data_IF_374506654305
#
_entry.id   IF_374506654305
#
_cell.length_a   1.000
_cell.length_b   1.000
_cell.length_c   1.000
_cell.angle_alpha   90.00
_cell.angle_beta   90.00
_cell.angle_gamma   90.00
#
_symmetry.space_group_name_H-M   'P 1'
#
loop_
_entity.id
_entity.type
_entity.pdbx_description
1 polymer ?
#
# COMPACT_ATOMS: atom_id res chain seq x y z
N UNK A 1 6.75 -5.60 12.32
CA UNK A 1 6.22 -5.61 11.28
C UNK A 1 5.26 -5.27 11.14
N UNK A 2 5.00 -4.44 10.34
CA UNK A 2 2.97 -3.60 9.83
C UNK A 2 3.10 -3.83 8.53
N UNK A 3 2.28 -4.46 8.47
CA UNK A 3 1.72 -4.74 6.62
C UNK A 3 0.31 -4.25 6.65
N UNK A 4 0.01 -3.53 5.70
CA UNK A 4 -1.09 -3.38 5.21
C UNK A 4 -1.29 -2.35 3.40
N UNK A 5 -2.28 -3.09 3.27
CA UNK A 5 -2.86 -2.88 1.84
C UNK A 5 -3.37 -0.98 1.20
N UNK A 6 -2.78 -0.77 0.10
CA UNK A 6 -2.96 0.64 -0.21
C UNK A 6 -3.47 0.34 -1.92
N UNK A 7 -4.51 1.15 -2.01
CA UNK A 7 -5.32 1.26 -2.90
C UNK A 7 -4.76 2.36 -3.90
N UNK A 8 -4.52 2.40 -5.04
CA UNK A 8 -4.22 3.56 -5.93
C UNK A 8 -5.23 3.31 -6.96
N UNK A 9 -6.01 4.41 -7.32
CA UNK A 9 -6.96 4.67 -8.15
C UNK A 9 -6.46 5.74 -9.49
N UNK A 10 -6.16 4.94 -10.84
CA UNK A 10 -6.17 6.03 -11.84
C UNK A 10 -7.09 5.98 -13.36
N UNK A 11 -7.37 7.22 -13.04
CA UNK A 11 -9.00 7.05 -13.90
C UNK A 11 -8.13 7.79 -15.76
N UNK A 12 -8.31 7.09 -16.85
CA UNK A 12 -7.86 7.09 -17.99
C UNK A 12 -9.04 7.21 -18.54
N UNK A 13 -8.97 8.31 -19.64
CA UNK A 13 -10.31 8.65 -20.75
C UNK A 13 -9.86 7.65 -21.88
N UNK A 14 -10.09 6.66 -22.91
CA UNK A 14 -10.02 5.95 -23.79
C UNK A 14 -10.36 7.50 -25.00
N UNK A 15 -10.22 7.01 -25.76
CA UNK A 15 -10.54 7.23 -27.27
C UNK A 15 -11.82 7.40 -27.61
N UNK A 16 -12.55 6.53 -27.70
CA UNK A 16 -14.37 6.20 -26.92
C UNK A 16 -14.78 7.23 -26.28
N UNK A 17 -14.33 8.28 -25.78
CA UNK A 17 -15.40 8.74 -24.46
C UNK A 17 -15.34 8.21 -23.33
N UNK A 18 -15.04 6.99 -23.35
CA UNK A 18 -15.47 6.28 -21.86
C UNK A 18 -14.26 6.73 -20.91
N UNK A 19 -14.90 6.59 -19.44
CA UNK A 19 -13.75 6.72 -18.63
C UNK A 19 -13.82 5.32 -17.97
N UNK A 20 -12.59 5.05 -17.84
CA UNK A 20 -12.52 3.78 -17.16
C UNK A 20 -11.03 4.11 -15.81
N UNK A 21 -11.72 3.47 -14.57
CA UNK A 21 -11.07 3.47 -13.36
C UNK A 21 -10.24 2.38 -13.39
N UNK A 22 -9.30 2.25 -13.00
CA UNK A 22 -8.36 0.86 -12.80
C UNK A 22 -8.02 1.13 -11.23
N UNK A 23 -7.90 -0.21 -10.26
CA UNK A 23 -7.57 0.23 -8.92
C UNK A 23 -6.40 -0.60 -9.13
N UNK A 24 -5.08 -0.42 -8.62
CA UNK A 24 -4.11 -1.20 -7.95
C UNK A 24 -3.94 -1.30 -6.81
N UNK A 25 -3.72 -2.61 -6.55
CA UNK A 25 -3.68 -2.77 -4.68
C UNK A 25 -2.07 -3.08 -4.63
N UNK A 26 -1.49 -2.46 -3.26
CA UNK A 26 -0.19 -2.07 -3.14
C UNK A 26 0.48 -3.05 -1.80
N UNK A 27 1.14 -4.22 -1.81
CA UNK A 27 1.16 -4.50 -0.37
C UNK A 27 2.51 -3.41 0.10
N UNK A 28 2.33 -2.79 1.01
CA UNK A 28 2.82 -1.88 1.97
C UNK A 28 3.35 -2.46 3.26
N UNK A 29 5.06 -2.67 4.12
CA UNK A 29 5.72 -2.98 4.88
C UNK A 29 6.29 -2.32 5.79
N UNK A 30 6.36 -2.27 6.89
CA UNK A 30 6.98 -1.02 7.30
C UNK A 30 7.64 -2.14 8.85
N UNK A 31 9.01 -1.86 8.44
CA UNK A 31 10.26 -2.41 9.83
C UNK A 31 10.76 -1.45 10.59
N UNK A 32 10.30 0.01 10.61
CA UNK A 32 10.87 1.02 11.28
C UNK A 32 10.17 1.16 12.87
N UNK A 33 10.69 0.72 14.16
CA UNK A 33 9.54 0.60 15.27
C UNK A 33 9.22 2.07 15.71
N UNK A 34 9.30 2.45 15.35
CA UNK A 34 9.01 4.45 15.64
C UNK A 34 7.67 4.46 14.33
N UNK A 35 7.77 4.06 13.32
CA UNK A 35 6.89 4.56 12.23
C UNK A 35 5.38 3.40 12.32
N UNK A 36 6.32 2.08 12.84
CA UNK A 36 5.34 0.97 13.02
C UNK A 36 4.09 1.57 14.25
N UNK A 37 4.12 1.98 15.29
CA UNK A 37 3.50 2.88 16.45
C UNK A 37 2.93 3.38 15.63
N UNK A 38 3.12 4.74 15.08
CA UNK A 38 2.61 5.70 14.70
C UNK A 38 0.99 4.71 13.71
N UNK A 39 1.56 3.82 12.70
CA UNK A 39 0.90 3.76 11.50
C UNK A 39 -0.43 2.75 12.66
N UNK A 40 0.14 1.89 13.40
CA UNK A 40 -0.80 1.27 14.00
C UNK A 40 -1.97 1.66 15.57
N UNK A 41 -1.67 3.09 15.59
CA UNK A 41 -2.22 4.19 16.35
C UNK A 41 -3.23 5.29 15.66
N UNK A 42 -2.56 5.46 14.43
CA UNK A 42 -3.21 6.85 13.42
C UNK A 42 -3.65 6.24 11.92
N UNK A 43 -3.61 5.25 11.96
CA UNK A 43 -4.43 4.46 10.31
C UNK A 43 -5.10 3.95 10.39
N UNK A 44 -6.15 4.08 9.78
CA UNK A 44 -7.50 3.99 9.60
C UNK A 44 -7.97 3.12 8.48
N UNK A 45 -8.85 2.40 8.32
CA UNK A 45 -9.64 1.95 7.16
C UNK A 45 -9.93 3.23 6.15
N UNK A 46 -9.55 3.48 5.01
CA UNK A 46 -10.03 4.94 3.88
C UNK A 46 -9.12 5.28 4.44
N UNK A 47 -8.47 6.09 5.05
CA UNK A 47 -7.91 7.34 5.04
C UNK A 47 -6.57 7.18 4.22
N UNK A 48 -6.21 8.77 3.35
CA UNK A 48 -5.11 8.85 2.74
C UNK A 48 -4.24 9.10 3.13
N UNK A 49 -2.77 7.89 2.71
CA UNK A 49 -1.68 8.38 2.88
C UNK A 49 -0.85 8.45 2.07
N UNK A 50 0.56 9.03 2.08
CA UNK A 50 1.84 9.33 1.38
C UNK A 50 2.44 8.00 1.90
N UNK A 51 3.04 7.17 0.70
CA UNK A 51 4.02 6.43 1.20
C UNK A 51 5.62 6.49 0.69
N UNK A 52 6.75 6.67 1.04
CA UNK A 52 7.99 6.70 0.34
C UNK A 52 8.49 5.69 1.16
N UNK A 53 9.27 5.22 0.11
CA UNK A 53 9.71 3.81 0.31
C UNK A 53 10.82 3.25 -0.81
N UNK A 54 11.24 1.65 -0.71
CA UNK A 54 11.74 1.01 -1.73
C UNK A 54 10.99 -0.17 -2.01
N UNK A 55 10.69 -0.58 -3.06
CA UNK A 55 9.96 -1.96 -3.82
C UNK A 55 11.43 -2.96 -3.44
N UNK A 56 10.79 -3.68 -2.71
CA UNK A 56 11.58 -5.18 -2.52
C UNK A 56 10.46 -6.07 -2.45
N UNK A 57 11.17 -7.97 -3.28
CA UNK A 57 10.85 -8.67 -3.51
C UNK A 57 10.95 -9.72 -2.79
N UNK A 58 10.37 -10.41 -2.22
CA UNK A 58 10.25 -11.56 -1.24
C UNK A 58 9.75 -12.77 -2.35
N UNK A 59 10.11 -13.91 -1.35
CA UNK A 59 9.68 -15.46 -1.39
C UNK A 59 9.01 -16.04 -0.30
N UNK A 60 7.28 -16.02 -0.83
CA UNK A 60 7.16 -17.10 0.17
C UNK A 60 6.50 -18.30 -0.10
N UNK A 61 7.19 -19.29 0.43
CA UNK A 61 6.68 -21.12 0.03
C UNK A 61 5.10 -20.50 1.09
N UNK A 62 4.98 -21.37 0.17
CA UNK A 62 3.32 -22.31 0.51
C UNK A 62 3.07 -23.19 1.27
N UNK A 63 2.23 -23.74 1.89
CA UNK A 63 2.17 -25.03 2.56
C UNK A 63 1.66 -26.03 1.03
N UNK A 64 1.74 -25.43 0.29
CA UNK A 64 2.04 -26.63 -1.17
C UNK A 64 3.85 -26.64 -1.54
N UNK A 65 3.96 -26.34 -0.64
CA UNK A 65 5.58 -26.19 -1.25
C UNK A 65 6.01 -25.58 -2.46
N UNK A 66 5.56 -24.50 -3.00
CA UNK A 66 5.70 -23.68 -3.82
C UNK A 66 6.13 -22.49 -3.50
N UNK A 67 7.08 -21.89 -4.32
CA UNK A 67 7.45 -20.34 -3.90
C UNK A 67 6.73 -19.58 -4.76
N UNK A 68 6.28 -18.38 -4.01
CA UNK A 68 5.57 -17.54 -4.66
C UNK A 68 6.10 -16.53 -4.42
N UNK A 69 6.54 -15.57 -5.59
CA UNK A 69 7.58 -14.22 -5.52
C UNK A 69 6.07 -13.26 -5.08
N UNK A 70 6.36 -12.39 -3.95
CA UNK A 70 6.03 -11.28 -3.72
C UNK A 70 6.25 -10.08 -4.15
N UNK A 71 6.07 -9.18 -4.19
CA UNK A 71 6.59 -7.83 -4.16
C UNK A 71 5.51 -7.11 -3.24
N UNK A 72 6.53 -6.38 -2.76
CA UNK A 72 5.75 -5.29 -1.61
C UNK A 72 6.62 -4.26 -1.67
N UNK A 73 6.46 -2.59 -0.97
CA UNK A 73 6.75 -1.65 -0.70
C UNK A 73 6.92 -1.70 0.93
N UNK A 74 8.58 -1.69 0.62
CA UNK A 74 9.18 -0.98 2.10
C UNK A 74 9.54 0.33 2.42
N UNK A 75 8.41 0.53 3.39
CA UNK A 75 8.37 2.15 3.95
C UNK A 75 9.35 2.46 4.77
N UNK A 76 9.78 3.71 4.51
CA UNK A 76 11.06 4.51 5.00
C UNK A 76 10.32 5.75 5.77
N UNK A 77 9.04 5.97 5.00
CA UNK A 77 8.34 7.26 5.48
C UNK A 77 7.03 7.44 5.35
N UNK A 78 6.21 7.34 5.97
CA UNK A 78 4.58 7.42 5.93
C UNK A 78 3.73 8.69 6.29
N UNK A 79 3.43 9.88 5.60
CA UNK A 79 2.85 10.56 5.91
C UNK A 79 0.68 11.00 5.81
N UNK A 80 0.54 10.53 6.92
CA UNK A 80 -1.20 10.76 6.85
C UNK A 80 -1.71 12.07 6.44
N UNK A 81 -2.80 11.93 6.03
CA UNK A 81 -3.21 13.65 5.70
C UNK A 81 -4.16 13.14 6.61
N UNK A 82 -4.69 14.03 6.73
CA UNK A 82 -5.79 14.29 7.82
C UNK A 82 -7.06 14.31 6.89
N UNK A 83 -8.35 13.54 7.41
CA UNK A 83 -9.50 13.08 6.88
C UNK A 83 -10.12 14.52 7.40
N UNK A 84 -10.52 15.50 6.20
CA UNK A 84 -11.08 16.69 6.64
C UNK A 84 -13.25 15.76 6.62
N UNK A 85 -12.98 14.86 7.85
CA UNK A 85 -14.25 14.66 7.22
C UNK A 85 -15.31 16.23 7.89
N UNK A 86 -15.87 17.01 6.77
CA UNK A 86 -17.02 17.63 6.67
C UNK A 86 -18.29 16.97 6.55
#
# INVERSE_FOLDING_TARGET
MVTFSLATHTNYRYESGQFLQRTEWHRVICFKPGLRETIMNFLKKGQRVHVSGRITYGEITGEDGKTKSTTAIAADDVIFFQSTTQ
#
